data_IF_578302948557
#
_entry.id   IF_578302948557
#
_cell.length_a   1.000
_cell.length_b   1.000
_cell.length_c   1.000
_cell.angle_alpha   90.00
_cell.angle_beta   90.00
_cell.angle_gamma   90.00
#
_symmetry.space_group_name_H-M   'P 1'
#
loop_
_entity.id
_entity.type
_entity.pdbx_description
1 polymer ?
#
# COMPACT_ATOMS: atom_id res chain seq x y z
N UNK A 1 -5.72 -21.98 27.68
CA UNK A 1 -4.99 -20.83 26.92
C UNK A 1 -6.18 -20.07 26.52
N UNK A 2 -7.26 -18.91 26.86
CA UNK A 2 -8.27 -18.65 26.42
C UNK A 2 -9.04 -18.53 25.08
N UNK A 3 -9.91 -19.17 24.90
CA UNK A 3 -10.94 -19.18 23.60
C UNK A 3 -11.67 -18.10 23.02
N UNK A 4 -12.20 -17.58 24.52
CA UNK A 4 -13.02 -15.62 24.69
C UNK A 4 -11.89 -14.65 23.61
N UNK A 5 -10.51 -14.81 24.12
CA UNK A 5 -9.43 -13.83 23.72
C UNK A 5 -9.33 -13.97 22.27
N UNK A 6 -9.15 -15.15 21.63
CA UNK A 6 -9.08 -15.84 19.87
C UNK A 6 -10.48 -14.65 19.36
N UNK A 7 -11.40 -14.56 19.84
CA UNK A 7 -12.72 -14.62 19.11
C UNK A 7 -12.86 -13.04 18.07
N UNK A 8 -12.23 -12.23 19.32
CA UNK A 8 -12.18 -11.00 19.20
C UNK A 8 -10.94 -10.25 19.04
N UNK A 9 -9.73 -10.92 18.73
CA UNK A 9 -8.53 -10.48 18.33
C UNK A 9 -8.52 -10.17 16.75
N UNK A 10 -9.30 -11.26 15.99
CA UNK A 10 -8.96 -11.45 14.29
C UNK A 10 -9.96 -10.36 13.89
N UNK A 11 -11.51 -9.84 14.32
CA UNK A 11 -12.10 -9.30 13.06
C UNK A 11 -11.39 -8.03 13.73
N UNK A 12 -10.56 -7.24 14.86
CA UNK A 12 -10.21 -6.09 15.50
C UNK A 12 -8.59 -6.45 14.24
N UNK A 13 -7.53 -7.23 14.24
CA UNK A 13 -6.62 -7.27 13.42
C UNK A 13 -6.71 -7.00 12.01
N UNK A 14 -8.02 -7.67 11.76
CA UNK A 14 -8.66 -7.37 10.04
C UNK A 14 -9.12 -5.57 9.82
N UNK A 15 -9.97 -4.94 10.31
CA UNK A 15 -9.88 -4.28 10.87
C UNK A 15 -9.17 -3.13 10.54
N UNK A 16 -8.13 -3.22 11.49
CA UNK A 16 -6.93 -1.83 11.54
C UNK A 16 -6.25 -2.58 10.32
N UNK A 17 -6.03 -3.67 9.70
CA UNK A 17 -5.16 -4.02 8.51
C UNK A 17 -6.33 -3.16 7.33
N UNK A 18 -6.88 -2.87 7.46
CA UNK A 18 -8.51 -3.05 6.16
C UNK A 18 -8.11 -1.30 6.39
N UNK A 19 -8.21 -0.23 7.22
CA UNK A 19 -7.78 0.76 7.65
C UNK A 19 -6.54 0.91 7.00
N UNK A 20 -5.59 0.29 7.06
CA UNK A 20 -3.86 0.46 6.85
C UNK A 20 -3.63 0.24 4.97
N UNK A 21 -4.63 -1.00 5.05
CA UNK A 21 -4.53 -1.00 3.65
C UNK A 21 -5.46 0.53 3.01
N UNK A 22 -6.04 0.78 3.13
CA UNK A 22 -7.16 2.05 2.11
C UNK A 22 -5.98 3.51 2.35
N UNK A 23 -5.00 3.40 3.35
CA UNK A 23 -4.19 4.32 3.59
C UNK A 23 -3.15 4.56 2.70
N UNK A 24 -2.31 2.81 2.78
CA UNK A 24 -0.96 2.80 1.50
C UNK A 24 -2.17 2.79 0.46
N UNK A 25 -3.30 3.02 0.06
CA UNK A 25 -3.78 3.06 -1.33
C UNK A 25 -3.75 4.31 -1.82
N UNK A 26 -4.44 5.29 -0.57
CA UNK A 26 -4.09 6.62 -1.02
C UNK A 26 -3.07 7.00 -1.02
N UNK A 27 -1.81 7.02 -0.13
CA UNK A 27 -0.61 7.05 -0.17
C UNK A 27 0.06 6.90 -2.10
N UNK A 28 -0.18 5.75 -2.32
CA UNK A 28 0.39 5.21 -3.67
C UNK A 28 -0.25 6.26 -4.24
N UNK A 29 -1.62 6.98 -4.12
CA UNK A 29 -2.12 7.29 -5.22
C UNK A 29 -1.98 9.04 -5.44
N UNK A 30 -0.98 9.67 -3.88
CA UNK A 30 -0.87 10.85 -4.46
C UNK A 30 0.66 10.86 -4.89
N UNK A 31 1.34 9.78 -4.59
CA UNK A 31 2.65 9.43 -5.27
C UNK A 31 2.49 9.20 -6.70
N UNK A 32 1.59 8.73 -7.60
CA UNK A 32 1.50 8.40 -8.48
C UNK A 32 0.64 9.54 -9.05
N UNK A 33 -0.28 10.72 -8.96
CA UNK A 33 -0.51 12.10 -8.96
C UNK A 33 0.95 12.98 -9.14
N UNK A 34 1.89 12.80 -7.96
CA UNK A 34 2.90 13.62 -8.05
C UNK A 34 3.43 13.45 -9.10
N UNK A 35 4.05 12.38 -9.45
CA UNK A 35 4.92 11.64 -10.69
C UNK A 35 4.09 11.87 -11.73
N UNK A 36 2.78 12.22 -12.07
CA UNK A 36 1.87 12.81 -13.12
C UNK A 36 1.98 14.33 -13.69
N UNK A 37 2.36 14.79 -12.04
CA UNK A 37 2.33 16.50 -12.49
C UNK A 37 3.82 17.16 -12.87
N UNK A 38 4.49 16.26 -12.29
CA UNK A 38 6.59 16.16 -13.03
C UNK A 38 6.49 15.72 -14.67
N UNK A 39 5.80 14.68 -14.95
CA UNK A 39 5.87 14.13 -16.27
C UNK A 39 4.76 14.89 -17.00
N UNK A 40 3.85 15.16 -17.05
CA UNK A 40 2.73 15.87 -17.07
C UNK A 40 1.80 14.72 -18.58
N UNK A 41 2.19 13.44 -17.98
CA UNK A 41 1.38 12.31 -18.14
C UNK A 41 0.40 11.52 -17.25
N UNK A 42 -0.60 12.23 -16.99
CA UNK A 42 -1.03 11.74 -15.61
C UNK A 42 -1.97 10.42 -15.95
N UNK A 43 -2.36 10.06 -17.24
CA UNK A 43 -3.64 8.87 -17.56
C UNK A 43 -2.21 7.75 -17.43
N UNK A 44 -1.24 7.87 -18.68
CA UNK A 44 -0.20 6.53 -18.40
C UNK A 44 -0.58 5.95 -17.15
N UNK A 45 -0.09 6.82 -16.02
CA UNK A 45 0.51 6.58 -15.09
C UNK A 45 -0.93 5.87 -13.64
N UNK A 46 -1.59 6.76 -14.16
CA UNK A 46 -3.03 5.90 -13.65
C UNK A 46 -3.46 4.48 -13.95
N UNK A 47 -3.38 4.42 -15.74
CA UNK A 47 -3.89 2.76 -16.18
C UNK A 47 -2.57 1.94 -15.60
N UNK A 48 -1.42 1.99 -15.22
CA UNK A 48 -0.52 1.12 -15.44
C UNK A 48 -0.51 1.15 -13.41
N UNK A 49 -1.00 1.89 -12.41
CA UNK A 49 -1.60 1.59 -11.43
C UNK A 49 -2.57 0.90 -11.11
N UNK A 50 -3.57 1.10 -11.91
CA UNK A 50 -4.62 -0.27 -11.72
C UNK A 50 -4.59 -1.55 -12.52
N UNK A 51 -4.01 -1.73 -13.24
CA UNK A 51 -3.67 -2.84 -13.49
C UNK A 51 -2.56 -3.60 -12.54
N UNK A 52 -1.39 -2.83 -12.15
CA UNK A 52 -0.93 -2.97 -10.95
C UNK A 52 -1.84 -3.65 -9.97
N UNK A 53 -2.48 -2.97 -9.87
CA UNK A 53 -4.00 -3.22 -8.42
C UNK A 53 -4.71 -4.69 -8.82
N UNK A 54 -4.78 -4.40 -9.81
CA UNK A 54 -5.66 -5.87 -10.57
C UNK A 54 -4.73 -7.49 -10.10
N UNK A 55 -3.64 -7.32 -10.27
CA UNK A 55 -2.55 -8.18 -9.79
C UNK A 55 -2.67 -8.62 -8.41
N UNK A 56 -3.17 -7.83 -7.63
CA UNK A 56 -3.17 -8.23 -6.04
C UNK A 56 -4.79 -9.24 -6.09
N UNK A 57 -5.36 -9.19 -7.01
CA UNK A 57 -6.41 -10.60 -6.90
C UNK A 57 -5.93 -12.10 -6.76
N UNK A 58 -4.93 -12.27 -7.29
CA UNK A 58 -4.25 -13.35 -6.91
C UNK A 58 -3.57 -13.34 -6.08
N UNK A 59 -3.35 -14.16 -4.67
CA UNK A 59 -2.21 -14.01 -3.73
C UNK A 59 -1.23 -13.88 -3.82
N UNK A 60 -0.70 -13.04 -3.32
CA UNK A 60 1.46 -12.30 -3.61
C UNK A 60 2.17 -13.85 -3.44
N UNK A 61 1.17 -15.36 -3.10
CA UNK A 61 2.28 -16.72 -2.35
C UNK A 61 2.46 -16.99 -3.58
N UNK A 62 1.83 -17.11 -4.64
CA UNK A 62 1.54 -17.23 -5.98
C UNK A 62 2.57 -16.87 -6.96
N UNK A 63 2.93 -15.92 -6.75
CA UNK A 63 4.13 -15.08 -7.85
C UNK A 63 5.70 -15.45 -7.16
N UNK A 64 6.50 -16.19 -7.99
CA UNK A 64 7.96 -15.96 -8.22
C UNK A 64 8.68 -14.80 -7.94
N UNK A 65 10.36 -15.04 -7.40
CA UNK A 65 10.60 -14.06 -7.10
C UNK A 65 11.54 -13.60 -8.84
N UNK A 66 11.29 -11.94 -9.54
CA UNK A 66 11.56 -11.37 -8.53
C UNK A 66 10.30 -10.41 -8.42
N UNK A 67 9.32 -11.15 -8.81
CA UNK A 67 7.73 -10.16 -9.17
C UNK A 67 7.19 -10.51 -7.90
N UNK A 68 7.40 -11.45 -7.12
CA UNK A 68 6.77 -11.22 -6.03
C UNK A 68 7.25 -9.76 -5.29
N UNK A 69 8.25 -9.79 -4.99
CA UNK A 69 9.15 -8.63 -4.37
C UNK A 69 8.88 -7.27 -4.67
N UNK A 70 8.82 -7.17 -6.06
CA UNK A 70 8.22 -5.86 -6.70
C UNK A 70 6.89 -5.80 -6.66
N UNK A 71 5.82 -6.79 -6.65
CA UNK A 71 4.36 -6.47 -5.97
C UNK A 71 3.87 -6.05 -4.59
N UNK A 72 4.89 -6.70 -3.32
CA UNK A 72 5.36 -6.74 -2.56
C UNK A 72 5.95 -4.96 -1.70
N UNK A 73 6.55 -4.57 -2.27
CA UNK A 73 7.78 -3.79 -1.80
C UNK A 73 7.68 -2.28 -2.80
N UNK A 74 7.34 -2.48 -4.21
CA UNK A 74 7.54 -1.32 -4.93
C UNK A 74 6.15 -0.92 -4.87
N UNK A 75 4.94 -1.58 -5.45
CA UNK A 75 3.80 -1.54 -5.24
C UNK A 75 2.96 -2.46 -3.91
N UNK A 76 2.65 -1.49 -3.00
CA UNK A 76 2.66 -2.09 -2.10
C UNK A 76 0.82 -3.31 -1.69
N UNK A 77 0.69 -3.65 -2.63
CA UNK A 77 -0.58 -4.45 -2.63
C UNK A 77 -0.57 -5.60 -2.31
N UNK A 78 0.75 -6.46 -1.96
CA UNK A 78 0.47 -8.06 -1.01
C UNK A 78 0.58 -7.05 0.66
N UNK A 79 0.75 -5.97 0.96
CA UNK A 79 0.64 -5.46 1.96
C UNK A 79 -0.84 -5.41 2.30
N UNK A 80 -1.72 -4.35 1.39
CA UNK A 80 -2.82 -4.28 1.51
C UNK A 80 -3.78 -5.26 1.36
N UNK A 81 -3.95 -6.61 0.39
CA UNK A 81 -4.71 -7.39 -0.18
C UNK A 81 -4.38 -8.69 0.51
N UNK A 82 -2.64 -8.84 0.90
CA UNK A 82 -2.80 -10.20 1.56
C UNK A 82 -2.86 -10.30 3.20
N UNK A 83 -2.61 -9.41 3.77
CA UNK A 83 -2.32 -9.21 5.27
C UNK A 83 -3.60 -9.10 5.74
N UNK A 84 -4.75 -8.74 5.50
CA UNK A 84 -6.19 -8.59 6.28
C UNK A 84 -6.19 -10.21 5.84
N UNK A 85 -6.29 -10.78 5.10
CA UNK A 85 -6.42 -11.87 4.97
C UNK A 85 -5.90 -13.00 5.60
N UNK A 86 -4.46 -13.14 5.52
CA UNK A 86 -3.54 -13.51 6.53
C UNK A 86 -3.67 -13.53 8.10
N UNK A 87 -4.40 -12.05 8.54
CA UNK A 87 -5.00 -12.35 10.11
C UNK A 87 -5.99 -12.80 10.36
N UNK A 88 -7.06 -12.86 8.89
CA UNK A 88 -8.27 -13.67 9.31
C UNK A 88 -7.83 -14.74 9.56
N UNK A 89 -7.09 -15.68 8.72
CA UNK A 89 -6.82 -17.05 8.87
C UNK A 89 -5.96 -16.95 10.14
N UNK A 90 -5.67 -16.50 11.37
CA UNK A 90 -4.92 -16.60 12.36
C UNK A 90 -3.55 -16.55 11.89
N UNK A 91 -2.67 -16.45 10.79
CA UNK A 91 -1.36 -17.32 10.26
C UNK A 91 -0.27 -15.65 10.00
N UNK A 92 -1.11 -14.41 10.36
CA UNK A 92 -0.03 -12.94 10.62
C UNK A 92 0.33 -12.79 11.84
N UNK A 93 1.74 -13.42 11.91
CA UNK A 93 2.54 -12.50 13.18
C UNK A 93 2.41 -10.94 13.38
N UNK A 94 2.71 -11.06 14.67
CA UNK A 94 2.13 -9.41 15.33
C UNK A 94 3.26 -8.29 14.73
N UNK A 95 4.43 -9.01 14.83
CA UNK A 95 5.55 -8.31 13.94
C UNK A 95 5.44 -7.74 12.82
N UNK A 96 5.06 -8.55 11.73
CA UNK A 96 4.30 -7.77 10.35
C UNK A 96 3.00 -7.05 10.12
N UNK A 97 2.14 -7.20 11.68
CA UNK A 97 0.86 -6.13 11.59
C UNK A 97 1.50 -4.71 11.82
N UNK A 98 2.93 -4.28 12.94
CA UNK A 98 3.32 -3.53 12.94
C UNK A 98 4.21 -2.73 12.09
N UNK A 99 5.01 -4.21 11.67
CA UNK A 99 5.77 -3.37 10.56
C UNK A 99 5.08 -3.20 9.30
N UNK A 100 3.67 -3.27 8.78
CA UNK A 100 2.48 -2.77 7.99
C UNK A 100 2.09 -1.11 8.31
N UNK A 101 2.32 -0.74 9.47
CA UNK A 101 1.89 0.04 10.25
C UNK A 101 2.85 0.93 10.09
N UNK A 102 4.18 0.79 10.58
CA UNK A 102 5.88 1.76 10.09
C UNK A 102 5.16 2.23 8.62
N UNK A 103 5.72 0.50 8.21
CA UNK A 103 5.92 0.98 6.50
C UNK A 103 4.67 2.00 5.79
N UNK A 104 3.73 1.68 6.43
CA UNK A 104 2.19 2.82 5.91
C UNK A 104 2.38 4.51 5.68
N UNK A 105 3.47 4.60 7.55
CA UNK A 105 3.26 6.03 7.49
C UNK A 105 4.85 6.48 7.01
N UNK A 106 5.89 5.25 7.26
CA UNK A 106 7.19 5.85 6.58
C UNK A 106 6.79 6.21 4.86
N UNK A 107 5.88 5.55 3.95
CA UNK A 107 5.45 5.72 2.78
C UNK A 107 4.90 7.01 2.86
N UNK A 108 3.44 7.21 3.69
CA UNK A 108 2.67 8.60 3.63
C UNK A 108 3.75 9.63 3.69
N UNK A 109 4.90 9.52 4.05
CA UNK A 109 5.87 10.97 4.79
C UNK A 109 6.52 10.93 3.17
N UNK A 110 6.97 10.20 2.42
CA UNK A 110 7.90 10.08 1.39
C UNK A 110 6.91 10.84 -0.14
N UNK A 111 5.75 10.13 0.04
CA UNK A 111 4.86 10.52 -0.48
C UNK A 111 3.94 11.57 -0.64
N UNK A 112 4.25 12.43 1.19
CA UNK A 112 3.93 13.97 0.99
C UNK A 112 5.03 14.63 0.79
N UNK A 113 6.23 14.37 0.79
CA UNK A 113 7.14 15.11 0.67
C UNK A 113 7.92 15.30 -1.17
N UNK A 114 7.42 14.22 -1.95
CA UNK A 114 7.06 13.86 -3.36
C UNK A 114 6.17 14.78 -3.83
N UNK A 115 5.33 15.00 -3.16
CA UNK A 115 4.05 15.90 -3.85
C UNK A 115 4.40 17.17 -3.49
N UNK A 116 4.62 17.64 -2.55
CA UNK A 116 5.64 18.95 -2.43
C UNK A 116 6.16 19.43 -3.13
N UNK A 117 7.68 18.41 -3.67
CA UNK A 117 8.69 18.50 -4.55
C UNK A 117 7.82 19.19 -5.85
N UNK A 118 7.26 18.37 -6.30
CA UNK A 118 6.28 17.98 -7.79
C UNK A 118 5.58 19.42 -7.68
N UNK A 119 5.25 20.34 -6.91
CA UNK A 119 4.45 21.51 -6.91
C UNK A 119 5.12 22.43 -6.69
N UNK A 120 6.08 22.71 -6.22
CA UNK A 120 7.28 23.60 -6.33
C UNK A 120 7.79 23.94 -8.28
N UNK A 121 7.84 22.22 -8.63
CA UNK A 121 8.19 22.57 -10.04
C UNK A 121 7.67 22.75 -11.20
N UNK A 122 5.35 22.50 -10.88
CA UNK A 122 5.16 23.12 -11.42
C UNK A 122 4.63 24.97 -11.29
N UNK A 123 4.71 25.26 -9.88
CA UNK A 123 4.79 26.74 -10.22
C UNK A 123 5.60 27.70 -10.23
N UNK A 124 6.93 27.46 -10.35
CA UNK A 124 8.18 27.92 -11.46
C UNK A 124 8.21 27.76 -12.81
N UNK A 125 7.22 26.71 -13.24
CA UNK A 125 6.47 27.27 -14.86
C UNK A 125 5.32 28.02 -14.60
N UNK A 126 4.71 29.03 -13.79
CA UNK A 126 3.77 30.04 -13.71
C UNK A 126 4.26 31.14 -13.85
N UNK A 127 5.67 31.77 -13.59
CA UNK A 127 5.74 32.74 -13.25
C UNK A 127 6.89 33.35 -14.43
#
# INVERSE_FOLDING_TARGET
MNSANSTWRKPVEVLILVINALVIALVFHILVLAIGILTTEVDNLIWVYRDATNMGRVPVDVYREPVRGLITFIIPIGIMMSFPVKALLGVLPLGLILFSIGFSISFLLISLWFWRFALSRYASASS
#
